data_IF_386926174017
#
_entry.id   IF_386926174017
#
_cell.length_a   1.000
_cell.length_b   1.000
_cell.length_c   1.000
_cell.angle_alpha   90.00
_cell.angle_beta   90.00
_cell.angle_gamma   90.00
#
_symmetry.space_group_name_H-M   'P 1'
#
loop_
_entity.id
_entity.type
_entity.pdbx_description
1 polymer ?
#
# COMPACT_ATOMS: atom_id res chain seq x y z
N UNK A 1 -10.99 -3.67 36.44
CA UNK A 1 -9.81 -3.50 35.53
C UNK A 1 -9.57 -1.83 36.48
N UNK A 2 -7.86 -2.11 35.66
CA UNK A 2 -7.35 -0.71 36.59
C UNK A 2 -7.33 0.64 35.55
N UNK A 3 -6.63 1.66 36.32
CA UNK A 3 -6.63 3.02 35.09
C UNK A 3 -5.76 3.09 34.01
N UNK A 4 -5.39 2.00 34.25
CA UNK A 4 -3.98 1.91 33.32
C UNK A 4 -4.04 0.94 31.85
N UNK A 5 -5.37 -0.31 32.33
CA UNK A 5 -6.18 -1.17 31.38
C UNK A 5 -6.90 -0.58 31.03
N UNK A 6 -7.85 0.23 31.56
CA UNK A 6 -8.48 1.22 30.71
C UNK A 6 -8.17 2.53 30.39
N UNK A 7 -6.48 2.96 30.01
CA UNK A 7 -6.52 3.52 29.27
C UNK A 7 -5.46 2.85 27.68
N UNK A 8 -5.17 1.86 28.12
CA UNK A 8 -4.78 0.74 26.98
C UNK A 8 -6.16 0.04 26.08
N UNK A 9 -7.16 0.26 26.80
CA UNK A 9 -8.45 -0.61 25.87
C UNK A 9 -9.00 0.64 25.38
N UNK A 10 -8.61 1.62 25.58
CA UNK A 10 -9.10 3.55 24.86
C UNK A 10 -8.36 3.36 23.23
N UNK A 11 -7.02 3.69 24.07
CA UNK A 11 -5.70 3.49 22.71
C UNK A 11 -6.31 2.53 21.60
N UNK A 12 -6.52 1.32 22.17
CA UNK A 12 -6.64 0.49 20.74
C UNK A 12 -8.03 0.17 20.53
N UNK A 13 -9.13 1.10 21.10
CA UNK A 13 -10.53 1.42 20.58
C UNK A 13 -10.19 2.52 19.21
N UNK A 14 -9.66 3.62 20.12
CA UNK A 14 -8.93 4.69 18.78
C UNK A 14 -8.75 3.88 17.49
N UNK A 15 -7.40 3.12 17.95
CA UNK A 15 -6.26 2.67 16.71
C UNK A 15 -8.02 1.58 15.74
N UNK A 16 -8.40 1.25 16.07
CA UNK A 16 -9.47 0.19 15.61
C UNK A 16 -10.36 0.90 14.37
N UNK A 17 -11.32 1.81 15.17
CA UNK A 17 -11.71 3.00 14.79
C UNK A 17 -11.10 3.99 13.84
N UNK A 18 -10.08 4.12 13.85
CA UNK A 18 -9.10 4.88 13.12
C UNK A 18 -9.13 4.11 11.66
N UNK A 19 -8.26 3.51 11.82
CA UNK A 19 -8.19 1.77 10.57
C UNK A 19 -9.79 1.38 10.01
N UNK A 20 -10.40 1.49 10.70
CA UNK A 20 -12.02 1.12 10.38
C UNK A 20 -12.60 2.32 9.06
N UNK A 21 -12.05 3.56 9.43
CA UNK A 21 -12.41 4.99 9.09
C UNK A 21 -11.37 4.94 7.86
N UNK A 22 -10.88 4.70 7.66
CA UNK A 22 -9.72 4.52 6.05
C UNK A 22 -10.05 3.48 5.53
N UNK A 23 -10.65 2.31 5.89
CA UNK A 23 -11.15 1.16 4.76
C UNK A 23 -12.56 1.43 4.29
N UNK A 24 -13.60 2.57 4.94
CA UNK A 24 -14.77 2.67 4.91
C UNK A 24 -14.95 3.93 3.29
N UNK A 25 -13.30 5.07 3.66
CA UNK A 25 -13.04 5.81 2.59
C UNK A 25 -12.25 5.40 1.76
N UNK A 26 -11.34 4.58 2.10
CA UNK A 26 -9.82 3.92 0.82
C UNK A 26 -10.54 3.89 -0.28
N UNK A 27 -11.68 3.56 -0.90
CA UNK A 27 -12.08 3.70 -2.55
C UNK A 27 -12.27 4.52 -2.85
N UNK A 28 -12.10 6.00 -2.24
CA UNK A 28 -12.29 7.23 -3.00
C UNK A 28 -10.41 8.29 -2.30
N UNK A 29 -9.81 7.76 -1.59
CA UNK A 29 -8.35 7.96 -1.52
C UNK A 29 -7.43 7.79 -2.70
N UNK A 30 -7.01 8.81 -2.94
CA UNK A 30 -5.56 8.17 -4.57
C UNK A 30 -4.63 7.70 -3.37
N UNK A 31 -3.68 7.27 -4.19
CA UNK A 31 -2.13 6.82 -3.53
C UNK A 31 -1.41 7.58 -2.26
N UNK A 32 -1.58 8.91 -3.29
CA UNK A 32 -0.86 10.16 -1.85
C UNK A 32 -1.97 9.88 -0.97
N UNK A 33 -2.87 9.98 -0.53
CA UNK A 33 -4.08 9.95 0.81
C UNK A 33 -3.51 9.00 1.24
N UNK A 34 -3.64 7.37 0.44
CA UNK A 34 -3.58 6.33 1.64
C UNK A 34 -2.10 5.97 1.88
N UNK A 35 -0.93 6.74 1.35
CA UNK A 35 0.20 6.37 1.49
C UNK A 35 0.55 7.37 2.76
N UNK A 36 -0.19 8.67 2.90
CA UNK A 36 0.16 9.49 3.66
C UNK A 36 -0.61 8.99 5.61
N UNK A 37 -1.60 8.04 5.33
CA UNK A 37 -1.80 7.63 6.40
C UNK A 37 -1.57 6.18 6.84
N UNK A 38 -0.41 5.63 6.35
CA UNK A 38 -0.20 4.22 6.56
C UNK A 38 -0.22 3.66 7.66
N UNK A 39 -0.11 4.10 8.73
CA UNK A 39 0.31 3.87 9.84
C UNK A 39 -1.31 3.42 10.40
N UNK A 40 -2.56 3.83 9.99
CA UNK A 40 -3.64 3.29 10.21
C UNK A 40 -4.21 2.38 9.36
N UNK A 41 -3.41 1.46 8.06
CA UNK A 41 -2.99 0.80 7.47
C UNK A 41 -2.76 -1.01 8.04
N UNK A 42 -3.77 -1.96 7.73
CA UNK A 42 -3.45 -2.93 8.95
C UNK A 42 -2.07 -3.78 7.72
N UNK A 43 -1.17 -4.59 8.60
CA UNK A 43 -0.40 -5.10 7.38
C UNK A 43 -1.05 -6.72 6.96
N UNK A 44 -0.38 -7.12 6.09
CA UNK A 44 -1.00 -8.14 4.94
C UNK A 44 -0.68 -8.94 6.14
N UNK A 45 -0.03 -9.49 6.42
CA UNK A 45 0.10 -10.63 7.05
C UNK A 45 -0.87 -10.64 8.56
N UNK A 46 -0.89 -9.95 9.15
CA UNK A 46 -1.89 -10.00 10.55
C UNK A 46 -3.24 -9.98 10.02
N UNK A 47 -3.64 -9.32 8.99
CA UNK A 47 -4.81 -9.11 7.92
C UNK A 47 -5.55 -10.67 7.91
N UNK A 48 -4.38 -11.37 6.89
CA UNK A 48 -4.69 -12.87 6.81
C UNK A 48 -5.01 -13.84 8.00
N UNK A 49 -4.27 -13.15 9.47
CA UNK A 49 -4.66 -14.16 10.42
C UNK A 49 -5.77 -13.99 10.76
N UNK A 50 -6.67 -12.50 10.32
CA UNK A 50 -7.75 -12.31 10.84
C UNK A 50 -8.80 -12.76 9.77
N UNK A 51 -8.72 -12.86 8.59
CA UNK A 51 -9.53 -13.04 8.12
C UNK A 51 -9.00 -13.44 6.44
N UNK A 52 -9.76 -14.82 5.79
CA UNK A 52 -9.07 -14.86 4.55
C UNK A 52 -9.81 -13.69 3.80
N UNK A 53 -8.91 -13.44 2.70
CA UNK A 53 -8.92 -12.77 1.55
C UNK A 53 -10.25 -12.84 0.88
N UNK A 54 -11.08 -13.91 1.10
CA UNK A 54 -11.76 -14.65 0.34
C UNK A 54 -13.13 -13.91 1.10
N UNK A 55 -13.15 -13.41 1.99
CA UNK A 55 -14.25 -12.44 2.97
C UNK A 55 -14.04 -10.80 3.08
N UNK A 56 -13.05 -10.52 2.36
CA UNK A 56 -12.80 -9.18 2.16
C UNK A 56 -13.28 -8.88 0.64
N UNK A 57 -14.29 -7.47 0.77
CA UNK A 57 -14.91 -6.93 -0.40
C UNK A 57 -13.37 -6.60 -1.14
N UNK A 58 -13.57 -6.69 -2.20
CA UNK A 58 -12.74 -5.96 -3.50
C UNK A 58 -13.06 -5.17 -4.37
N UNK A 59 -12.25 -3.60 -4.82
CA UNK A 59 -12.93 -2.68 -5.06
C UNK A 59 -14.02 -2.02 -4.98
N UNK A 60 -14.37 -2.15 -3.56
CA UNK A 60 -15.73 -1.60 -3.28
C UNK A 60 -15.83 -0.30 -2.71
N UNK A 61 -16.72 0.51 -2.30
CA UNK A 61 -16.72 1.42 -1.37
C UNK A 61 -16.27 1.15 -0.22
N UNK A 62 -16.28 -0.15 0.52
CA UNK A 62 -15.81 -0.69 1.55
C UNK A 62 -14.40 -1.70 1.01
N UNK A 63 -13.93 -1.24 0.28
CA UNK A 63 -12.83 -1.84 -0.20
C UNK A 63 -11.49 -2.17 0.24
N UNK A 64 -10.82 -3.16 0.95
CA UNK A 64 -9.72 -3.95 1.64
C UNK A 64 -8.35 -3.04 1.04
N UNK A 65 -7.98 -2.39 1.70
CA UNK A 65 -6.53 -2.23 1.85
C UNK A 65 -5.06 -2.50 2.87
N UNK A 66 -4.40 -2.49 2.82
CA UNK A 66 -3.56 -3.24 3.39
C UNK A 66 -1.83 -2.98 3.46
N UNK A 67 -0.77 -3.15 4.24
CA UNK A 67 0.47 -2.72 3.39
C UNK A 67 0.95 -4.23 3.32
N UNK A 68 1.87 -4.57 2.51
CA UNK A 68 2.95 -5.29 2.33
C UNK A 68 4.00 -5.77 3.15
N UNK A 69 4.70 -6.88 3.18
CA UNK A 69 5.88 -6.59 4.22
C UNK A 69 6.91 -5.50 3.79
N UNK A 70 6.63 -5.54 2.75
CA UNK A 70 7.86 -4.31 1.79
C UNK A 70 7.26 -2.69 1.89
N UNK A 71 6.43 -2.96 2.83
CA UNK A 71 5.77 -1.65 3.16
C UNK A 71 4.60 -0.89 2.63
N UNK A 72 4.26 -1.40 1.04
CA UNK A 72 3.85 -1.11 -0.16
C UNK A 72 2.47 -1.28 0.68
N UNK A 73 1.50 0.04 0.17
CA UNK A 73 0.06 0.20 0.01
C UNK A 73 -0.65 -0.58 -1.51
N UNK A 74 -1.64 -1.41 -0.68
CA UNK A 74 -1.90 -2.47 -1.86
C UNK A 74 -3.92 -2.63 -1.81
N UNK A 75 -4.46 -2.51 -3.03
CA UNK A 75 -5.87 -2.82 -2.72
C UNK A 75 -6.24 -4.21 -3.45
N UNK A 76 -7.22 -4.22 -2.49
CA UNK A 76 -7.49 -6.31 -3.08
C UNK A 76 -8.53 -5.28 -4.13
N UNK A 77 -8.03 -6.22 -5.35
CA UNK A 77 -9.05 -5.75 -6.33
C UNK A 77 -10.15 -7.33 -7.05
N UNK A 78 -9.53 -8.45 -6.43
CA UNK A 78 -9.93 -9.84 -6.61
C UNK A 78 -9.80 -10.27 -5.22
N UNK A 79 -10.93 -11.04 -4.65
CA UNK A 79 -11.19 -12.01 -3.92
C UNK A 79 -10.03 -13.21 -3.84
N UNK A 80 -10.17 -13.82 -2.96
CA UNK A 80 -8.65 -15.32 -3.41
C UNK A 80 -8.80 -15.94 -1.79
N UNK A 81 -8.90 -17.46 -1.73
CA UNK A 81 -7.98 -18.03 -0.05
C UNK A 81 -6.66 -18.07 -0.24
N UNK A 82 -6.69 -16.94 0.87
CA UNK A 82 -5.21 -16.89 1.23
C UNK A 82 -4.34 -17.70 2.47
N UNK A 83 -5.40 -18.51 2.48
CA UNK A 83 -4.77 -20.12 3.45
C UNK A 83 -4.08 -21.05 2.08
N UNK A 84 -4.90 -20.66 0.78
CA UNK A 84 -3.65 -21.95 -0.24
C UNK A 84 -2.88 -21.13 -1.14
N UNK A 85 -3.10 -19.32 -1.31
CA UNK A 85 -2.00 -18.35 -2.22
C UNK A 85 -1.46 -18.25 -0.58
N UNK A 86 -0.40 -17.90 -0.56
CA UNK A 86 0.36 -17.35 0.51
C UNK A 86 1.19 -16.54 0.36
N UNK A 87 1.62 -16.64 -0.99
CA UNK A 87 2.25 -15.40 -0.97
C UNK A 87 1.89 -14.19 -0.75
N UNK A 88 2.97 -13.09 -1.04
CA UNK A 88 2.64 -11.56 -0.54
C UNK A 88 2.34 -10.79 -2.04
N UNK A 89 2.04 -9.90 -1.82
CA UNK A 89 0.72 -9.02 -2.60
C UNK A 89 1.90 -8.88 -3.90
N UNK A 90 2.89 -8.42 -4.08
CA UNK A 90 3.63 -7.89 -5.03
C UNK A 90 4.06 -9.68 -5.94
N UNK A 91 3.63 -10.86 -5.93
CA UNK A 91 3.31 -12.08 -6.45
C UNK A 91 2.03 -12.30 -7.08
N UNK A 92 1.03 -11.53 -6.34
CA UNK A 92 -0.39 -11.95 -6.64
C UNK A 92 -0.86 -10.79 -7.33
N UNK A 93 -0.55 -10.32 -8.61
CA UNK A 93 -0.62 -8.64 -9.24
C UNK A 93 -2.17 -8.77 -9.52
N UNK A 94 -2.85 -9.82 -10.31
CA UNK A 94 -4.35 -10.10 -10.35
C UNK A 94 -5.38 -9.83 -9.14
N UNK A 95 -4.59 -10.47 -7.92
CA UNK A 95 -5.49 -10.11 -6.68
C UNK A 95 -5.37 -8.38 -6.00
N UNK A 96 -4.39 -7.80 -6.62
CA UNK A 96 -3.83 -6.72 -5.41
C UNK A 96 -3.53 -5.70 -6.49
N UNK A 97 -4.11 -4.21 -6.43
CA UNK A 97 -3.23 -2.98 -6.70
C UNK A 97 -2.71 -2.22 -5.88
N UNK A 98 -1.14 -1.88 -6.40
CA UNK A 98 -0.27 -1.09 -5.62
C UNK A 98 -0.81 0.36 -6.22
N UNK A 99 -0.64 0.97 -4.91
CA UNK A 99 -1.11 2.23 -5.26
C UNK A 99 0.10 3.31 -4.61
N UNK A 100 0.55 4.34 -5.37
CA UNK A 100 1.93 4.96 -4.91
C UNK A 100 1.78 6.06 -4.97
N UNK A 101 2.58 7.01 -4.34
CA UNK A 101 2.74 8.21 -3.70
C UNK A 101 3.15 9.55 -3.95
N UNK A 102 2.96 10.32 -4.43
CA UNK A 102 3.68 11.50 -5.24
C UNK A 102 4.29 12.21 -4.03
N UNK A 103 4.70 11.81 -2.47
CA UNK A 103 5.27 12.41 -1.56
C UNK A 103 6.50 11.36 -1.28
N UNK A 104 7.49 12.54 -1.56
CA UNK A 104 8.95 11.17 -1.86
C UNK A 104 9.57 10.76 -0.48
N UNK A 105 8.84 10.89 0.73
CA UNK A 105 8.93 10.94 2.08
C UNK A 105 7.81 9.50 1.87
N UNK A 106 7.18 8.99 1.46
CA UNK A 106 6.13 7.90 1.31
C UNK A 106 6.72 7.15 0.07
N UNK A 107 7.77 7.13 -0.63
CA UNK A 107 8.36 6.79 -1.67
C UNK A 107 8.61 4.85 -1.48
N UNK A 108 8.72 3.97 -2.14
CA UNK A 108 8.98 2.51 -1.64
C UNK A 108 9.59 2.07 -2.40
N UNK A 109 10.07 0.96 -2.74
CA UNK A 109 11.53 0.16 -3.02
C UNK A 109 10.23 -0.13 -4.23
N UNK A 110 11.23 0.07 -5.85
CA UNK A 110 10.66 -0.13 -7.13
C UNK A 110 10.21 -0.99 -7.03
N UNK A 111 9.05 -1.58 -8.09
CA UNK A 111 8.56 -2.59 -8.31
C UNK A 111 8.13 -2.98 -9.87
N UNK A 112 8.30 -3.33 -11.21
CA UNK A 112 7.69 -3.47 -11.94
C UNK A 112 6.72 -4.37 -12.32
N UNK A 113 5.29 -3.76 -12.06
CA UNK A 113 4.33 -4.66 -12.70
C UNK A 113 2.93 -3.38 -13.24
N UNK A 114 3.10 -4.36 -14.86
CA UNK A 114 2.03 -3.98 -15.85
C UNK A 114 0.62 -3.47 -15.37
N UNK A 115 0.32 -4.51 -14.05
CA UNK A 115 -1.22 -3.91 -13.54
C UNK A 115 -1.02 -2.89 -12.33
N UNK A 116 0.09 -2.35 -11.98
CA UNK A 116 0.21 -1.00 -11.37
C UNK A 116 1.63 -0.07 -11.57
N UNK A 117 1.53 0.47 -12.73
CA UNK A 117 2.32 1.17 -13.44
C UNK A 117 2.62 2.45 -12.49
N UNK A 118 3.42 2.94 -12.47
CA UNK A 118 3.59 4.66 -11.62
C UNK A 118 3.11 5.27 -13.08
N UNK A 119 2.24 6.52 -12.26
CA UNK A 119 2.22 7.78 -13.47
C UNK A 119 2.94 8.92 -12.74
N UNK A 120 2.91 9.69 -13.60
CA UNK A 120 3.75 10.36 -13.17
C UNK A 120 3.79 11.20 -12.56
N UNK A 121 4.66 11.97 -11.82
CA UNK A 121 4.70 12.21 -10.29
C UNK A 121 4.78 11.01 -8.99
N UNK A 122 4.81 9.93 -9.48
CA UNK A 122 4.88 8.97 -8.73
C UNK A 122 6.02 8.80 -8.12
N UNK A 123 6.70 8.52 -6.80
CA UNK A 123 7.92 7.88 -6.47
C UNK A 123 7.81 6.63 -5.76
N UNK A 124 9.24 6.25 -5.84
CA UNK A 124 9.79 5.21 -5.54
C UNK A 124 11.57 5.66 -5.16
N UNK A 125 11.78 4.38 -4.40
CA UNK A 125 13.15 4.34 -4.09
C UNK A 125 14.04 3.15 -5.06
N UNK A 126 15.22 3.31 -5.30
CA UNK A 126 16.08 2.81 -6.22
C UNK A 126 17.35 2.80 -6.40
N UNK A 127 18.26 1.77 -5.65
CA UNK A 127 19.45 1.76 -5.50
C UNK A 127 20.15 3.20 -4.67
N UNK A 128 19.24 3.25 -3.66
CA UNK A 128 19.58 4.02 -2.67
C UNK A 128 19.24 5.73 -2.95
N UNK A 129 18.40 5.64 -3.50
CA UNK A 129 18.35 6.70 -4.37
C UNK A 129 16.38 7.26 -4.06
N UNK A 130 15.82 8.20 -4.21
CA UNK A 130 14.66 8.12 -4.23
C UNK A 130 14.26 9.14 -5.64
N UNK A 131 13.13 8.50 -6.76
CA UNK A 131 13.09 8.88 -8.11
C UNK A 131 11.71 9.44 -8.16
N UNK A 132 11.27 10.28 -8.80
CA UNK A 132 10.00 10.42 -9.23
C UNK A 132 9.57 10.64 -11.03
N UNK A 133 8.70 9.24 -11.61
CA UNK A 133 8.03 9.05 -12.38
C UNK A 133 8.17 10.25 -13.19
N UNK A 134 8.54 10.36 -14.66
CA UNK A 134 8.07 11.60 -15.35
C UNK A 134 7.31 11.43 -16.73
N UNK A 135 6.93 10.34 -16.39
CA UNK A 135 5.44 9.46 -17.24
C UNK A 135 4.64 8.49 -16.50
N UNK A 136 3.37 8.32 -17.91
CA UNK A 136 2.74 7.93 -17.07
C UNK A 136 2.66 6.25 -17.67
N UNK A 137 2.37 5.44 -16.96
CA UNK A 137 2.19 3.52 -17.55
C UNK A 137 3.60 3.23 -17.10
N UNK A 138 4.70 3.89 -16.30
CA UNK A 138 6.19 3.69 -16.14
C UNK A 138 6.46 2.43 -15.60
N UNK A 139 6.41 1.35 -16.52
CA UNK A 139 6.90 -0.34 -15.66
C UNK A 139 8.61 -0.49 -15.56
N UNK A 140 9.33 0.48 -16.11
CA UNK A 140 11.38 0.29 -16.09
C UNK A 140 11.43 1.18 -14.82
N UNK A 141 12.15 0.68 -14.01
CA UNK A 141 13.78 0.85 -13.46
C UNK A 141 14.18 1.83 -13.55
N UNK A 142 14.35 2.38 -12.65
CA UNK A 142 15.29 4.40 -12.59
C UNK A 142 16.56 4.02 -13.37
N UNK A 143 16.87 4.93 -14.11
CA UNK A 143 17.89 4.03 -14.97
C UNK A 143 18.14 3.62 -16.17
N UNK A 144 16.73 3.54 -16.44
CA UNK A 144 16.37 2.36 -17.93
C UNK A 144 16.75 3.67 -18.95
N UNK A 145 17.15 3.17 -20.07
CA UNK A 145 17.24 4.39 -21.05
C UNK A 145 16.15 4.46 -22.01
N UNK A 146 15.83 5.70 -22.08
CA UNK A 146 14.43 5.77 -22.81
C UNK A 146 13.41 6.46 -21.96
N UNK A 147 13.57 6.02 -20.45
CA UNK A 147 12.12 6.34 -19.79
C UNK A 147 12.90 7.47 -18.52
N UNK A 148 11.68 8.28 -18.39
CA UNK A 148 12.08 9.32 -17.44
C UNK A 148 11.48 9.14 -16.45
N UNK A 149 12.63 9.32 -15.40
CA UNK A 149 12.73 9.19 -13.46
C UNK A 149 14.00 10.54 -13.27
N UNK A 150 13.41 11.39 -12.52
CA UNK A 150 13.62 12.45 -11.67
C UNK A 150 14.49 11.93 -10.88
N UNK A 151 15.94 12.11 -10.52
CA UNK A 151 16.29 11.84 -9.41
C UNK A 151 16.23 12.58 -8.18
N UNK A 152 15.88 12.40 -6.92
CA UNK A 152 15.76 13.67 -5.77
C UNK A 152 16.39 13.30 -5.16
N UNK A 153 17.56 12.21 -5.23
CA UNK A 153 18.85 12.45 -4.03
C UNK A 153 18.73 11.33 -3.45
N UNK A 154 20.19 10.79 -3.01
CA UNK A 154 20.40 10.22 -1.95
C UNK A 154 19.02 9.68 -0.58
N UNK A 155 18.64 8.30 -0.11
CA UNK A 155 18.05 8.10 1.03
C UNK A 155 18.95 8.62 1.86
N UNK A 156 17.96 9.16 2.40
CA UNK A 156 18.57 10.27 4.15
C UNK A 156 18.48 8.87 5.26
#
# INVERSE_FOLDING_TARGET
MTSKERVLNRERQRGYEAAKAVQATAENMTGTELNAVDDRIPRFRAACEKMNMLNRKAGQTDGFVCKSTAGRVVRLIQNYDSDVFTAEPEELPAQWRFVWSTDPAKARPFISLSTSPYATGDCCTHDGHVWRSGQDGNVWAPGTVGVKWDDLGAIS
#
